data_IF_179906971674
#
_entry.id   IF_179906971674
#
_cell.length_a   1.000
_cell.length_b   1.000
_cell.length_c   1.000
_cell.angle_alpha   90.00
_cell.angle_beta   90.00
_cell.angle_gamma   90.00
#
_symmetry.space_group_name_H-M   'P 1'
#
loop_
_entity.id
_entity.type
_entity.pdbx_description
1 polymer ?
#
# COMPACT_ATOMS: atom_id res chain seq x y z
N UNK A 1 16.34 5.72 46.61
CA UNK A 1 15.38 6.04 45.26
C UNK A 1 15.19 4.53 44.36
N UNK A 2 14.15 4.15 44.45
CA UNK A 2 14.81 2.85 43.56
C UNK A 2 13.69 2.92 42.36
N UNK A 3 14.27 3.47 41.01
CA UNK A 3 13.52 3.54 39.70
C UNK A 3 13.44 2.26 39.82
N UNK A 4 11.61 2.01 39.75
CA UNK A 4 10.90 1.14 38.58
C UNK A 4 11.70 0.97 37.29
N UNK A 5 12.34 -0.33 37.15
CA UNK A 5 12.50 -0.42 35.70
C UNK A 5 11.11 -0.33 34.75
N UNK A 6 10.96 0.46 33.67
CA UNK A 6 10.43 0.51 33.01
C UNK A 6 10.02 -0.39 32.33
N UNK A 7 10.60 -1.66 32.10
CA UNK A 7 10.58 -2.51 31.25
C UNK A 7 9.20 -3.80 31.67
N UNK A 8 8.46 -3.34 31.34
CA UNK A 8 7.06 -4.14 31.71
C UNK A 8 6.46 -5.37 31.53
N UNK A 9 5.03 -5.63 31.61
CA UNK A 9 4.38 -6.83 30.68
C UNK A 9 4.45 -6.08 29.39
N UNK A 10 3.41 -7.07 28.62
CA UNK A 10 3.48 -6.73 27.22
C UNK A 10 1.79 -5.49 27.32
N UNK A 11 1.83 -4.41 26.60
CA UNK A 11 0.37 -3.79 27.12
C UNK A 11 -0.72 -4.48 26.73
N UNK A 12 -1.96 -4.25 27.76
CA UNK A 12 -3.42 -4.69 27.22
C UNK A 12 -3.95 -4.20 25.78
N UNK A 13 -4.89 -5.03 25.44
CA UNK A 13 -5.47 -4.95 24.14
C UNK A 13 -6.87 -5.38 24.25
N UNK A 14 -7.52 -4.11 24.04
CA UNK A 14 -9.23 -4.09 24.24
C UNK A 14 -9.99 -4.46 22.89
N UNK A 15 -9.69 -4.06 21.85
CA UNK A 15 -10.41 -4.12 20.68
C UNK A 15 -9.60 -5.28 19.39
N UNK A 16 -10.67 -5.93 18.97
CA UNK A 16 -10.15 -7.04 18.04
C UNK A 16 -9.28 -6.13 17.36
N UNK A 17 -8.48 -7.64 16.38
CA UNK A 17 -6.71 -7.61 16.13
C UNK A 17 -7.28 -8.55 14.88
N UNK A 18 -7.57 -7.56 13.38
CA UNK A 18 -8.33 -7.85 12.22
C UNK A 18 -7.29 -8.24 11.35
N UNK A 19 -6.81 -9.59 10.98
CA UNK A 19 -5.98 -10.28 9.92
C UNK A 19 -4.60 -10.52 9.78
N UNK A 20 -3.68 -10.54 9.32
CA UNK A 20 -2.17 -10.76 9.60
C UNK A 20 -1.86 -12.01 10.00
N UNK A 21 -2.37 -12.98 9.69
CA UNK A 21 -2.14 -14.26 9.90
C UNK A 21 -0.95 -14.54 9.23
N UNK A 22 -0.39 -14.55 8.12
CA UNK A 22 0.71 -14.38 7.69
C UNK A 22 1.87 -14.31 8.54
N UNK A 23 1.60 -13.10 8.67
CA UNK A 23 2.56 -12.13 9.53
C UNK A 23 2.94 -13.04 11.21
N UNK A 24 2.08 -13.16 11.11
CA UNK A 24 2.03 -13.66 13.02
C UNK A 24 2.65 -15.63 12.92
N UNK A 25 2.48 -16.13 11.70
CA UNK A 25 2.63 -17.31 11.22
C UNK A 25 4.55 -17.78 11.19
N UNK A 26 5.15 -16.11 10.89
CA UNK A 26 6.28 -15.78 10.24
C UNK A 26 7.10 -15.62 11.80
N UNK A 27 6.36 -14.64 12.43
CA UNK A 27 7.31 -14.29 13.84
C UNK A 27 7.38 -15.16 14.76
N UNK A 28 6.50 -16.59 14.69
CA UNK A 28 6.19 -17.69 15.59
C UNK A 28 7.35 -18.42 14.74
N UNK A 29 7.50 -18.64 13.70
CA UNK A 29 8.37 -19.59 13.16
C UNK A 29 9.84 -19.30 13.19
N UNK A 30 9.98 -17.99 13.24
CA UNK A 30 11.23 -17.27 13.15
C UNK A 30 11.99 -17.31 14.95
N UNK A 31 10.61 -16.88 15.81
CA UNK A 31 11.09 -17.50 17.31
C UNK A 31 11.57 -18.86 17.74
N UNK A 32 10.76 -19.83 17.11
CA UNK A 32 10.68 -21.02 17.32
C UNK A 32 12.30 -21.80 16.55
N UNK A 33 12.77 -21.27 15.71
CA UNK A 33 14.09 -21.42 15.06
C UNK A 33 15.37 -20.74 15.66
N UNK A 34 15.09 -19.92 16.60
CA UNK A 34 16.13 -19.60 17.73
C UNK A 34 16.52 -18.27 16.88
N UNK A 35 15.48 -17.12 16.01
CA UNK A 35 15.70 -16.15 15.38
C UNK A 35 16.75 -14.96 16.81
N UNK A 36 17.60 -14.47 16.48
CA UNK A 36 18.12 -13.31 17.93
C UNK A 36 17.04 -12.33 17.62
N UNK A 37 17.30 -11.65 16.80
CA UNK A 37 16.59 -10.23 16.20
C UNK A 37 15.94 -10.29 15.31
N UNK A 38 14.21 -10.23 15.62
CA UNK A 38 12.78 -9.86 14.55
C UNK A 38 12.48 -8.21 14.88
N UNK A 39 13.20 -7.76 13.46
CA UNK A 39 12.35 -6.71 13.27
C UNK A 39 10.92 -6.59 12.21
N UNK A 40 9.79 -6.06 13.27
CA UNK A 40 8.94 -5.69 12.13
C UNK A 40 9.14 -4.29 11.91
N UNK A 41 9.34 -4.15 10.61
CA UNK A 41 9.15 -2.92 9.87
C UNK A 41 8.33 -2.21 8.75
N UNK A 42 7.85 -1.15 8.31
CA UNK A 42 6.79 -0.22 7.66
C UNK A 42 6.37 0.77 8.51
N UNK A 43 5.41 1.21 7.55
CA UNK A 43 4.86 2.57 8.06
C UNK A 43 4.61 3.11 8.92
N UNK A 44 4.44 4.11 9.61
CA UNK A 44 3.66 5.01 10.69
C UNK A 44 2.50 4.24 10.37
N UNK A 45 2.02 4.29 11.55
CA UNK A 45 0.58 3.70 12.02
C UNK A 45 -0.26 2.58 11.31
N UNK A 46 0.77 2.01 10.87
CA UNK A 46 0.65 0.07 10.12
C UNK A 46 -0.03 -0.76 10.66
N UNK A 47 0.57 -0.70 12.38
CA UNK A 47 -0.03 -1.56 13.36
C UNK A 47 0.93 -2.28 13.69
N UNK A 48 2.52 -2.16 13.78
CA UNK A 48 3.71 -3.11 14.23
C UNK A 48 3.39 -3.23 15.78
N UNK A 49 3.34 -2.32 16.31
CA UNK A 49 3.28 -2.36 17.69
C UNK A 49 1.74 -3.53 18.14
N UNK A 50 1.10 -3.20 17.45
CA UNK A 50 -0.12 -4.13 17.47
C UNK A 50 -0.09 -5.53 17.10
N UNK A 51 1.07 -5.97 16.24
CA UNK A 51 0.90 -6.86 15.71
C UNK A 51 2.28 -7.85 16.73
N UNK A 52 3.04 -7.08 17.25
CA UNK A 52 4.31 -7.93 18.42
C UNK A 52 3.28 -7.89 19.20
N UNK A 53 2.76 -7.42 20.20
CA UNK A 53 1.65 -7.79 21.48
C UNK A 53 0.62 -9.05 20.91
N UNK A 54 0.20 -9.19 20.01
CA UNK A 54 -1.20 -10.13 19.27
C UNK A 54 -0.33 -11.27 19.19
N UNK A 55 0.63 -11.15 18.44
CA UNK A 55 1.66 -12.43 17.87
C UNK A 55 2.29 -13.20 19.59
N UNK A 56 2.76 -12.52 20.52
CA UNK A 56 3.25 -12.84 21.74
C UNK A 56 2.36 -12.98 22.79
N UNK A 57 1.19 -12.71 22.59
CA UNK A 57 0.55 -13.17 23.51
C UNK A 57 -0.54 -14.67 23.28
N UNK A 58 -0.64 -14.65 21.83
CA UNK A 58 -1.68 -16.05 21.25
C UNK A 58 -0.40 -16.63 20.94
N UNK A 59 0.40 -16.66 20.17
CA UNK A 59 1.11 -17.75 19.50
C UNK A 59 2.34 -17.95 20.17
N UNK A 60 3.00 -17.51 21.78
CA UNK A 60 4.20 -17.46 22.17
C UNK A 60 4.13 -17.84 23.71
N UNK A 61 4.58 -19.07 23.74
CA UNK A 61 4.47 -19.20 25.85
C UNK A 61 5.75 -18.81 26.26
N UNK A 62 5.98 -17.66 25.96
CA UNK A 62 7.79 -17.71 26.72
C UNK A 62 7.79 -16.40 27.72
N UNK A 63 8.10 -16.32 28.86
CA UNK A 63 8.47 -15.27 29.27
C UNK A 63 8.60 -13.57 28.38
N UNK A 64 8.10 -12.83 28.47
CA UNK A 64 7.89 -11.79 27.83
C UNK A 64 8.09 -10.23 28.29
N UNK A 65 9.03 -9.54 28.69
CA UNK A 65 9.70 -8.03 28.56
C UNK A 65 9.19 -7.14 27.76
N UNK A 66 8.62 -6.08 28.09
CA UNK A 66 8.28 -5.23 27.20
C UNK A 66 8.91 -3.63 27.25
N UNK A 67 9.52 -2.90 26.75
CA UNK A 67 10.31 -1.53 26.91
C UNK A 67 9.72 -0.82 25.54
N UNK A 68 9.19 0.65 25.92
CA UNK A 68 8.23 1.45 24.79
C UNK A 68 9.42 2.78 24.41
N UNK A 69 10.27 2.79 23.67
CA UNK A 69 10.89 3.73 23.39
C UNK A 69 10.35 5.07 22.92
N UNK A 70 9.12 4.89 22.33
CA UNK A 70 8.90 6.25 21.99
C UNK A 70 8.73 7.88 22.71
N UNK A 71 8.89 7.59 23.70
CA UNK A 71 8.59 8.75 24.96
C UNK A 71 10.01 9.27 25.70
N UNK A 72 11.36 8.01 25.68
CA UNK A 72 12.66 7.92 25.50
C UNK A 72 13.46 8.80 25.45
N UNK A 73 14.44 9.33 25.96
CA UNK A 73 15.40 10.11 24.90
C UNK A 73 16.55 8.83 25.01
N UNK A 74 17.57 8.84 24.23
CA UNK A 74 18.46 8.19 24.22
C UNK A 74 19.64 8.05 25.34
N UNK A 75 19.87 8.56 25.73
CA UNK A 75 20.20 8.24 27.22
C UNK A 75 19.46 7.12 28.37
N UNK A 76 18.19 7.39 28.51
CA UNK A 76 17.53 6.84 29.38
C UNK A 76 17.10 5.38 28.51
N UNK A 77 17.14 5.74 27.32
CA UNK A 77 16.93 4.22 26.51
C UNK A 77 18.10 3.47 26.76
N UNK A 78 18.97 3.60 26.54
CA UNK A 78 20.48 3.03 26.93
C UNK A 78 20.74 3.20 27.90
N UNK A 79 20.37 3.07 28.97
CA UNK A 79 20.43 2.84 30.68
C UNK A 79 19.24 1.78 31.06
N UNK A 80 18.34 2.05 30.66
CA UNK A 80 17.40 0.70 30.78
C UNK A 80 17.57 -0.81 29.97
N UNK A 81 18.29 -0.26 28.37
CA UNK A 81 18.90 -1.91 27.70
C UNK A 81 20.26 -2.13 28.38
N UNK A 82 21.11 -0.97 28.97
CA UNK A 82 21.88 -1.69 29.91
C UNK A 82 21.60 -2.15 31.61
N UNK A 83 20.39 -1.97 32.13
CA UNK A 83 20.06 -2.55 33.25
C UNK A 83 19.28 -4.10 33.16
N UNK A 84 18.89 -4.42 31.50
CA UNK A 84 18.67 -5.11 31.31
C UNK A 84 18.81 -6.77 31.89
N UNK A 85 19.15 -7.29 32.94
CA UNK A 85 19.52 -8.48 33.57
C UNK A 85 18.90 -9.41 32.48
N UNK A 86 19.88 -11.05 32.27
CA UNK A 86 19.80 -11.72 31.40
C UNK A 86 18.86 -12.65 32.73
N UNK A 87 18.12 -13.98 32.74
CA UNK A 87 17.78 -14.29 33.18
C UNK A 87 18.37 -15.39 33.81
N UNK A 88 18.48 -15.81 35.26
CA UNK A 88 19.36 -16.47 35.72
C UNK A 88 18.77 -18.02 35.40
N UNK A 89 17.91 -17.99 35.09
CA UNK A 89 17.79 -19.73 34.60
C UNK A 89 18.43 -20.34 33.65
N UNK A 90 18.28 -18.89 32.86
CA UNK A 90 19.10 -19.07 31.23
C UNK A 90 18.02 -19.88 30.34
N UNK A 91 16.41 -19.53 30.94
CA UNK A 91 15.97 -20.00 29.98
C UNK A 91 15.30 -19.07 29.22
N UNK A 92 14.99 -19.65 27.97
CA UNK A 92 14.37 -18.39 26.52
C UNK A 92 13.41 -17.57 27.22
N UNK A 93 13.77 -16.15 26.63
CA UNK A 93 12.82 -15.37 26.71
C UNK A 93 12.57 -14.23 25.76
N UNK A 94 11.76 -13.43 26.08
CA UNK A 94 11.61 -12.17 25.01
C UNK A 94 11.46 -10.86 25.48
N UNK A 95 12.51 -10.26 24.46
CA UNK A 95 11.98 -8.27 24.87
C UNK A 95 11.75 -7.99 23.94
N UNK A 96 10.67 -7.18 23.97
CA UNK A 96 10.53 -6.21 23.03
C UNK A 96 10.46 -4.75 23.21
N UNK A 97 11.61 -4.25 22.10
CA UNK A 97 11.39 -3.03 21.71
C UNK A 97 10.86 -2.20 21.02
N UNK A 98 9.62 -1.80 21.41
CA UNK A 98 8.85 -0.73 20.22
C UNK A 98 9.10 0.70 20.16
N UNK A 99 9.53 1.27 19.02
CA UNK A 99 10.04 2.21 18.64
C UNK A 99 10.75 2.73 18.70
N UNK A 100 11.54 1.22 18.06
CA UNK A 100 12.89 1.68 18.08
C UNK A 100 13.73 2.82 17.00
N UNK A 101 12.78 3.32 16.16
CA UNK A 101 12.93 3.85 14.92
C UNK A 101 14.21 5.15 15.26
N UNK A 102 13.84 5.93 16.32
CA UNK A 102 14.37 7.18 16.73
C UNK A 102 15.92 6.70 17.29
N UNK A 103 16.40 5.38 17.74
CA UNK A 103 17.25 5.60 18.73
C UNK A 103 18.24 4.30 18.01
N UNK A 104 17.73 3.78 16.98
CA UNK A 104 18.52 2.33 16.51
C UNK A 104 19.98 3.00 15.92
N UNK A 105 20.50 3.78 16.17
CA UNK A 105 21.74 4.28 15.88
C UNK A 105 22.20 4.11 17.64
N UNK A 106 21.74 4.75 18.36
CA UNK A 106 21.99 4.97 19.74
C UNK A 106 21.93 3.12 20.65
N UNK A 107 20.87 2.28 20.26
CA UNK A 107 20.83 1.25 21.06
C UNK A 107 21.26 0.07 20.08
N UNK A 108 21.91 0.34 18.88
CA UNK A 108 22.98 -0.93 18.11
C UNK A 108 23.79 -1.39 18.56
N UNK A 109 24.59 -0.49 19.61
CA UNK A 109 25.26 -1.22 20.06
C UNK A 109 25.30 -1.91 21.11
N UNK A 110 24.52 -1.58 22.07
CA UNK A 110 23.90 -2.28 23.24
C UNK A 110 23.15 -3.25 22.98
N UNK A 111 22.19 -3.22 22.12
CA UNK A 111 21.36 -4.40 21.41
C UNK A 111 22.39 -5.28 21.47
N UNK A 112 23.59 -5.04 20.51
CA UNK A 112 24.74 -6.36 19.91
C UNK A 112 25.17 -6.93 21.11
N UNK A 113 25.81 -6.27 22.56
CA UNK A 113 26.41 -6.07 23.69
C UNK A 113 25.28 -7.05 24.71
N UNK A 114 24.17 -6.85 24.23
CA UNK A 114 23.36 -8.02 25.04
C UNK A 114 22.93 -9.02 24.43
N UNK A 115 23.23 -8.98 23.09
CA UNK A 115 22.59 -10.33 22.64
C UNK A 115 24.06 -11.08 22.73
N UNK A 116 24.78 -10.72 22.48
CA UNK A 116 25.56 -11.44 22.91
C UNK A 116 26.15 -12.18 24.60
N UNK A 117 26.21 -11.74 24.98
CA UNK A 117 25.88 -11.75 26.98
C UNK A 117 24.54 -12.53 26.82
N UNK A 118 23.19 -12.87 26.30
CA UNK A 118 22.19 -13.63 26.53
C UNK A 118 22.00 -14.40 25.34
N UNK A 119 22.74 -15.65 25.27
CA UNK A 119 22.06 -16.80 24.16
C UNK A 119 20.85 -16.91 24.08
N UNK A 120 19.85 -16.69 25.09
CA UNK A 120 18.61 -17.42 25.18
C UNK A 120 17.62 -16.28 25.08
N UNK A 121 18.40 -14.83 24.55
CA UNK A 121 17.34 -13.93 24.34
C UNK A 121 16.78 -13.69 22.93
N UNK A 122 15.71 -13.43 22.44
CA UNK A 122 15.29 -13.34 21.38
C UNK A 122 14.85 -11.55 21.56
N UNK A 123 14.98 -11.23 20.41
CA UNK A 123 14.51 -9.35 20.60
C UNK A 123 13.38 -9.36 19.46
N UNK A 124 12.04 -9.12 19.85
CA UNK A 124 11.04 -8.17 18.88
C UNK A 124 10.97 -7.09 18.55
N UNK A 125 11.80 -6.41 17.75
CA UNK A 125 11.69 -4.46 17.51
C UNK A 125 10.52 -4.47 16.41
N UNK A 126 9.96 -3.07 16.92
CA UNK A 126 9.08 -2.83 16.23
C UNK A 126 10.01 -1.42 15.35
N UNK A 127 9.86 -1.01 14.21
CA UNK A 127 10.50 -0.04 14.06
C UNK A 127 10.23 0.12 12.54
N UNK A 128 10.52 1.55 12.09
CA UNK A 128 10.32 2.11 10.49
C UNK A 128 11.78 1.43 9.34
N UNK A 129 12.76 1.53 10.09
CA UNK A 129 13.84 1.34 9.33
C UNK A 129 14.74 -0.21 10.05
N UNK A 130 15.48 -0.94 9.21
CA UNK A 130 16.00 -2.04 9.90
C UNK A 130 17.32 -1.39 11.06
N UNK A 131 17.15 -2.19 12.01
CA UNK A 131 18.46 -2.12 13.10
C UNK A 131 19.65 -2.63 12.52
N UNK A 132 19.70 -2.69 11.77
CA UNK A 132 21.20 -2.92 11.27
C UNK A 132 22.47 -4.22 11.97
N UNK A 133 21.53 -5.40 12.64
CA UNK A 133 22.64 -6.08 13.07
C UNK A 133 22.75 -7.62 12.28
N UNK A 134 24.06 -8.30 12.12
CA UNK A 134 24.01 -9.18 10.98
C UNK A 134 23.06 -10.05 10.86
N UNK A 135 22.56 -10.45 12.05
CA UNK A 135 22.03 -11.81 11.54
C UNK A 135 20.05 -11.45 11.25
N UNK A 136 20.08 -10.02 11.51
CA UNK A 136 18.87 -9.56 11.51
C UNK A 136 17.69 -9.92 11.18
N UNK A 137 16.61 -10.63 11.55
CA UNK A 137 15.22 -11.02 10.76
C UNK A 137 14.10 -10.12 10.20
N UNK A 138 14.02 -9.34 9.03
CA UNK A 138 12.98 -8.60 8.80
C UNK A 138 11.97 -9.60 8.57
N UNK A 139 10.63 -8.40 9.74
CA UNK A 139 9.30 -9.04 8.98
C UNK A 139 8.57 -7.63 8.29
N UNK A 140 8.45 -7.51 7.02
CA UNK A 140 7.76 -6.34 6.46
C UNK A 140 6.29 -6.65 6.94
N UNK A 141 5.64 -5.27 7.44
CA UNK A 141 4.16 -5.46 8.06
C UNK A 141 3.55 -4.38 6.95
N UNK A 142 2.72 -5.46 5.54
CA UNK A 142 2.10 -4.73 4.62
C UNK A 142 1.02 -3.92 4.95
N UNK A 143 0.00 -2.94 4.03
CA UNK A 143 -0.85 -2.30 4.27
C UNK A 143 -2.17 -3.21 4.40
N UNK A 144 -3.59 -3.62 5.29
CA UNK A 144 -4.38 -3.96 5.21
C UNK A 144 -5.14 -4.76 3.45
N UNK A 145 -5.43 -5.95 3.40
CA UNK A 145 -6.19 -6.42 2.10
C UNK A 145 -7.31 -5.40 1.89
N UNK A 146 -8.13 -4.82 1.24
CA UNK A 146 -9.46 -4.16 1.32
C UNK A 146 -10.85 -4.99 1.99
N UNK A 147 -10.65 -5.98 2.27
CA UNK A 147 -11.49 -6.93 2.73
C UNK A 147 -11.22 -6.30 4.55
N UNK A 148 -10.36 -6.91 4.96
CA UNK A 148 -9.85 -6.95 6.17
C UNK A 148 -9.59 -5.18 6.21
N UNK A 149 -9.24 -4.49 5.50
CA UNK A 149 -9.54 -2.74 6.05
C UNK A 149 -11.18 -2.07 6.23
N UNK A 150 -11.84 -3.19 5.25
CA UNK A 150 -13.30 -3.06 5.57
C UNK A 150 -14.06 -3.05 6.84
N UNK A 151 -13.53 -4.40 6.96
CA UNK A 151 -14.23 -5.17 8.62
C UNK A 151 -13.62 -4.23 9.83
N UNK A 152 -12.26 -3.78 9.37
CA UNK A 152 -11.58 -3.33 10.66
C UNK A 152 -12.04 -1.68 10.71
N UNK A 153 -12.32 -0.81 9.75
CA UNK A 153 -13.37 0.33 9.66
C UNK A 153 -14.65 -0.15 10.65
N UNK A 154 -15.55 -1.37 9.77
CA UNK A 154 -17.08 -1.38 10.63
C UNK A 154 -16.20 -1.66 12.28
N UNK A 155 -15.44 -2.36 12.32
CA UNK A 155 -15.20 -2.60 14.11
C UNK A 155 -15.39 -1.56 14.61
N UNK A 156 -14.30 -0.54 14.01
CA UNK A 156 -13.98 0.80 14.59
C UNK A 156 -15.43 1.73 14.96
N UNK A 157 -16.39 1.83 13.17
CA UNK A 157 -17.85 2.53 13.85
C UNK A 157 -18.42 2.16 14.76
N UNK A 158 -18.62 0.94 14.83
CA UNK A 158 -19.56 0.08 15.95
C UNK A 158 -19.21 0.31 17.53
N UNK A 159 -17.57 0.73 17.70
CA UNK A 159 -16.96 1.19 18.96
C UNK A 159 -17.34 2.50 19.17
N UNK A 160 -17.66 3.54 17.81
CA UNK A 160 -18.16 4.72 17.95
C UNK A 160 -20.16 5.14 18.26
N UNK A 161 -20.13 4.28 18.27
CA UNK A 161 -22.32 3.92 18.23
C UNK A 161 -22.39 3.83 17.24
N UNK A 162 -21.78 3.69 15.76
CA UNK A 162 -22.48 3.70 14.45
C UNK A 162 -22.57 2.36 13.46
N UNK A 163 -23.14 1.65 13.32
CA UNK A 163 -23.30 0.78 12.19
C UNK A 163 -23.41 1.53 10.60
N UNK A 164 -22.90 0.46 9.53
CA UNK A 164 -23.47 0.91 8.33
C UNK A 164 -23.85 0.04 7.79
N UNK A 165 -25.09 -0.27 6.80
CA UNK A 165 -25.74 -0.84 5.95
C UNK A 165 -24.82 -1.59 4.66
N UNK A 166 -25.17 -2.41 4.28
CA UNK A 166 -24.53 -3.06 2.99
C UNK A 166 -24.52 -1.47 1.70
N UNK A 167 -25.59 -1.10 1.35
CA UNK A 167 -25.46 -0.22 0.87
C UNK A 167 -24.13 1.21 1.08
N UNK A 168 -23.72 1.01 1.90
CA UNK A 168 -22.22 1.76 2.22
C UNK A 168 -21.40 1.54 1.78
N UNK A 169 -21.16 -0.02 1.67
CA UNK A 169 -20.31 -0.41 1.28
C UNK A 169 -19.21 -0.41 0.19
N UNK A 170 -19.88 0.61 -0.71
CA UNK A 170 -18.63 1.10 -2.25
C UNK A 170 -18.21 2.18 -1.18
N UNK A 171 -18.72 2.98 -0.98
CA UNK A 171 -18.40 4.47 -0.31
C UNK A 171 -17.03 4.19 0.85
N UNK A 172 -17.41 3.32 2.16
CA UNK A 172 -16.51 2.66 2.58
C UNK A 172 -15.53 1.83 2.22
N UNK A 173 -15.37 1.17 1.09
CA UNK A 173 -14.29 0.83 0.26
C UNK A 173 -13.05 1.73 -0.38
N UNK A 174 -13.86 2.77 -0.96
CA UNK A 174 -13.25 4.28 -1.04
C UNK A 174 -12.99 4.98 -0.26
N UNK A 175 -13.62 5.23 1.07
CA UNK A 175 -12.51 5.30 2.01
C UNK A 175 -11.44 5.10 2.64
N UNK A 176 -11.58 3.65 2.79
CA UNK A 176 -10.19 2.61 2.53
C UNK A 176 -9.29 2.62 2.05
N UNK A 177 -9.66 2.70 0.68
CA UNK A 177 -8.67 2.85 -0.56
C UNK A 177 -8.11 3.99 -0.19
N UNK A 178 -8.68 5.51 0.17
CA UNK A 178 -8.36 6.98 0.36
C UNK A 178 -7.23 6.64 1.54
N UNK A 179 -7.64 6.03 2.49
CA UNK A 179 -6.71 5.75 3.68
C UNK A 179 -5.47 4.97 3.41
N UNK A 180 -5.02 4.29 2.43
CA UNK A 180 -4.34 3.41 1.92
C UNK A 180 -3.86 1.95 2.59
N UNK A 181 -5.77 1.67 3.03
CA UNK A 181 -5.67 0.63 3.82
C UNK A 181 -4.75 0.75 5.44
N UNK A 182 -4.11 1.92 5.77
CA UNK A 182 -4.17 1.87 6.86
C UNK A 182 -4.74 1.83 8.50
N UNK A 183 -4.46 1.18 9.13
CA UNK A 183 -4.77 0.71 10.16
C UNK A 183 -5.50 2.13 11.18
N UNK A 184 -4.42 3.04 11.17
CA UNK A 184 -4.65 3.88 11.68
C UNK A 184 -5.02 5.38 11.03
N UNK A 185 -4.58 5.35 9.92
CA UNK A 185 -6.13 5.99 8.60
C UNK A 185 -7.45 6.03 9.14
N UNK A 186 -7.40 4.16 8.98
CA UNK A 186 -9.25 4.20 9.19
C UNK A 186 -9.34 4.28 10.80
N UNK A 187 -8.67 4.19 11.68
CA UNK A 187 -9.49 4.70 13.33
C UNK A 187 -9.79 6.34 12.93
N UNK A 188 -8.98 6.96 12.07
CA UNK A 188 -9.51 8.59 12.10
C UNK A 188 -10.81 8.61 11.50
N UNK A 189 -10.56 7.90 10.31
CA UNK A 189 -12.01 7.37 9.30
C UNK A 189 -13.77 7.34 10.17
N UNK A 190 -13.43 6.51 11.00
CA UNK A 190 -14.02 5.89 11.63
C UNK A 190 -14.77 6.82 12.76
N UNK A 191 -13.50 7.46 13.86
CA UNK A 191 -14.32 9.18 14.34
C UNK A 191 -14.78 9.89 14.10
N UNK A 192 -14.55 10.11 12.60
CA UNK A 192 -15.26 10.96 11.25
C UNK A 192 -16.31 10.81 11.13
N UNK A 193 -16.74 9.31 10.55
CA UNK A 193 -17.86 9.11 10.58
C UNK A 193 -19.21 8.75 11.86
N UNK A 194 -18.42 9.06 12.93
CA UNK A 194 -19.72 9.31 13.63
C UNK A 194 -20.48 10.33 14.03
N UNK A 195 -19.92 11.68 13.46
CA UNK A 195 -20.50 13.11 13.15
C UNK A 195 -21.14 13.10 12.02
N UNK A 196 -20.29 12.65 10.71
CA UNK A 196 -20.57 12.90 9.01
C UNK A 196 -21.17 11.77 8.46
N UNK A 197 -21.93 12.06 7.11
CA UNK A 197 -22.30 10.54 6.72
C UNK A 197 -21.18 10.21 5.70
N UNK A 198 -21.30 8.34 5.55
CA UNK A 198 -20.14 8.30 4.55
C UNK A 198 -19.47 9.12 3.22
N UNK A 199 -21.06 9.57 2.36
CA UNK A 199 -20.30 10.54 1.51
C UNK A 199 -19.84 11.55 1.47
N UNK A 200 -19.94 12.54 2.63
CA UNK A 200 -19.25 13.55 3.24
C UNK A 200 -17.83 13.03 3.68
N UNK A 201 -17.60 12.40 4.25
CA UNK A 201 -16.69 11.99 4.70
C UNK A 201 -15.21 11.50 3.35
N UNK A 202 -15.99 10.47 2.43
CA UNK A 202 -15.47 10.36 1.56
C UNK A 202 -14.72 11.88 0.38
N UNK A 203 -15.92 12.43 0.26
CA UNK A 203 -15.50 13.31 0.09
C UNK A 203 -14.25 14.34 0.73
N UNK A 204 -14.16 14.56 1.98
CA UNK A 204 -13.15 15.18 3.17
C UNK A 204 -11.66 14.16 2.41
N UNK A 205 -11.79 12.51 2.12
CA UNK A 205 -10.53 12.30 1.81
C UNK A 205 -10.41 11.90 -0.05
N UNK A 206 -10.79 13.26 -0.69
CA UNK A 206 -10.75 12.58 -2.17
C UNK A 206 -9.10 12.82 -2.56
N UNK A 207 -8.30 13.66 -1.83
CA UNK A 207 -7.20 14.00 -2.31
C UNK A 207 -7.04 15.22 -3.50
N UNK A 208 -8.07 16.00 -3.61
CA UNK A 208 -8.45 16.98 -4.42
C UNK A 208 -8.05 18.29 -3.42
N UNK A 209 -8.91 19.60 -3.79
CA UNK A 209 -9.01 20.85 -3.13
C UNK A 209 -9.99 20.73 -1.73
N UNK A 210 -10.41 19.42 -1.75
CA UNK A 210 -11.51 19.41 -0.93
C UNK A 210 -11.10 18.29 -0.36
N UNK A 211 -10.14 18.11 0.45
CA UNK A 211 -9.13 17.00 0.93
C UNK A 211 -9.47 17.56 2.42
N UNK A 212 -9.69 17.13 3.50
CA UNK A 212 -9.67 17.87 5.25
C UNK A 212 -9.31 16.96 5.53
N UNK A 213 -8.41 15.64 4.97
CA UNK A 213 -7.83 14.52 6.09
C UNK A 213 -6.97 14.76 7.16
N UNK A 214 -6.11 15.93 6.90
CA UNK A 214 -5.20 16.60 7.62
C UNK A 214 -5.63 17.02 8.32
N UNK A 215 -6.86 17.45 9.13
CA UNK A 215 -7.50 18.97 9.82
C UNK A 215 -8.46 17.87 10.91
N UNK A 216 -8.12 16.57 10.60
CA UNK A 216 -9.19 15.27 11.43
C UNK A 216 -7.98 15.16 12.54
N UNK A 217 -8.77 15.24 13.67
CA UNK A 217 -7.67 14.86 15.16
C UNK A 217 -8.53 14.07 15.61
N UNK A 218 -7.68 12.98 16.61
CA UNK A 218 -8.49 11.99 17.27
C UNK A 218 -8.70 13.22 18.90
N UNK A 219 -10.53 13.10 19.24
CA UNK A 219 -10.64 13.94 20.41
C UNK A 219 -10.25 13.02 21.64
N UNK A 220 -9.63 12.07 21.56
CA UNK A 220 -10.01 10.54 23.05
C UNK A 220 -8.54 11.93 23.83
N UNK A 221 -9.12 12.03 25.37
CA UNK A 221 -8.32 12.48 26.35
C UNK A 221 -7.41 11.53 26.93
N UNK A 222 -7.47 9.81 26.66
CA UNK A 222 -6.76 9.14 27.46
C UNK A 222 -6.35 8.22 25.99
N UNK A 223 -5.27 7.79 26.06
CA UNK A 223 -5.11 6.30 24.93
C UNK A 223 -4.44 6.41 23.81
N UNK A 224 -4.27 7.96 24.16
CA UNK A 224 -3.42 7.98 22.36
C UNK A 224 -2.04 8.82 22.54
N UNK A 225 -1.17 8.17 21.71
CA UNK A 225 0.24 9.15 22.03
C UNK A 225 0.22 10.18 20.86
N UNK A 226 0.77 11.12 21.60
CA UNK A 226 0.57 12.49 20.53
C UNK A 226 1.16 12.22 19.11
N UNK A 227 1.56 11.38 18.68
CA UNK A 227 1.97 11.41 17.27
C UNK A 227 1.08 10.44 16.50
N UNK A 228 0.21 9.81 17.63
CA UNK A 228 -1.21 8.95 17.15
C UNK A 228 -2.07 10.02 17.08
N UNK A 229 -1.87 11.30 17.44
CA UNK A 229 -3.56 12.52 17.32
C UNK A 229 -4.01 12.28 16.03
N UNK A 230 -3.38 12.98 15.15
CA UNK A 230 -3.72 13.24 13.64
C UNK A 230 -3.04 12.89 12.65
N UNK A 231 -3.14 12.58 11.31
CA UNK A 231 -2.29 12.23 10.59
C UNK A 231 -0.56 13.19 9.98
N UNK A 232 -0.81 14.37 10.57
CA UNK A 232 0.11 15.76 10.26
C UNK A 232 1.00 14.99 11.48
N UNK A 233 0.86 14.90 12.61
CA UNK A 233 1.71 14.58 13.98
C UNK A 233 2.38 13.08 13.38
N UNK A 234 1.41 12.25 12.71
CA UNK A 234 2.04 10.68 12.76
C UNK A 234 3.22 11.17 11.50
N UNK A 235 3.49 12.21 10.37
CA UNK A 235 3.85 12.02 9.26
C UNK A 235 5.25 13.05 10.09
N UNK A 236 5.19 13.91 10.71
CA UNK A 236 5.75 15.23 11.43
C UNK A 236 6.97 14.16 12.26
N UNK A 237 6.11 13.07 13.02
CA UNK A 237 7.48 12.52 13.74
C UNK A 237 8.04 11.39 12.58
N UNK A 238 7.73 10.94 11.84
CA UNK A 238 8.23 10.53 10.98
C UNK A 238 9.62 10.74 10.07
N UNK A 239 9.21 12.29 9.79
CA UNK A 239 10.15 13.81 8.66
C UNK A 239 11.28 14.49 9.62
N UNK A 240 11.03 13.86 10.93
CA UNK A 240 11.59 14.52 12.37
C UNK A 240 12.79 13.88 11.67
N UNK A 241 13.27 12.84 11.32
CA UNK A 241 14.73 12.21 11.29
C UNK A 241 15.30 11.84 9.50
N UNK A 242 14.74 12.84 8.82
CA UNK A 242 14.92 13.35 7.72
C UNK A 242 16.21 14.05 7.85
N UNK A 243 17.19 13.75 6.50
CA UNK A 243 18.20 14.43 6.51
C UNK A 243 17.43 16.06 5.41
N UNK A 244 18.00 17.34 5.50
CA UNK A 244 17.71 18.69 4.89
C UNK A 244 17.84 17.73 3.15
N UNK A 245 17.99 17.26 2.77
CA UNK A 245 17.78 16.34 1.36
C UNK A 245 16.73 15.82 0.95
N UNK A 246 16.62 14.62 2.11
CA UNK A 246 15.46 13.59 2.07
C UNK A 246 14.06 14.65 2.38
N UNK A 247 14.33 15.45 3.21
CA UNK A 247 12.78 15.96 3.25
C UNK A 247 12.22 17.22 2.14
N UNK A 248 13.74 17.72 1.31
CA UNK A 248 13.47 18.57 -0.29
C UNK A 248 12.96 17.62 -0.90
N UNK A 249 13.71 16.41 -1.42
CA UNK A 249 12.83 15.57 -1.98
C UNK A 249 11.13 14.81 -1.63
N UNK A 250 11.21 14.52 -0.91
CA UNK A 250 10.31 14.30 -0.07
C UNK A 250 8.72 15.29 -0.34
N UNK A 251 9.21 16.82 -0.16
CA UNK A 251 8.76 17.58 -0.54
C UNK A 251 8.17 18.06 -1.74
N UNK A 252 9.14 18.03 -2.53
CA UNK A 252 9.39 17.89 -4.25
C UNK A 252 8.24 17.06 -4.82
N UNK A 253 8.64 15.76 -4.32
CA UNK A 253 7.54 14.45 -4.68
C UNK A 253 6.20 14.47 -4.40
N UNK A 254 5.94 15.35 -3.79
CA UNK A 254 4.47 15.86 -3.90
C UNK A 254 3.80 16.40 -4.88
N UNK A 255 4.29 16.29 -5.40
CA UNK A 255 4.00 16.92 -6.91
C UNK A 255 3.35 15.93 -8.03
N UNK A 256 3.93 14.64 -7.92
CA UNK A 256 3.34 13.24 -8.59
C UNK A 256 2.31 12.62 -7.67
N UNK A 257 1.47 11.93 -8.79
CA UNK A 257 0.20 11.18 -8.44
C UNK A 257 0.46 10.67 -7.23
N UNK A 258 -0.61 10.46 -5.71
CA UNK A 258 -0.48 9.17 -4.80
C UNK A 258 -0.13 8.12 -5.37
N UNK A 259 0.22 7.04 -5.00
CA UNK A 259 -0.28 5.60 -5.09
C UNK A 259 -0.97 4.82 -4.75
N UNK A 260 -2.08 5.13 -5.50
CA UNK A 260 -3.12 4.02 -5.78
C UNK A 260 -2.94 3.38 -7.42
N UNK A 261 -3.41 2.16 -7.48
CA UNK A 261 -3.06 0.71 -8.80
C UNK A 261 -2.34 1.39 -10.04
N UNK A 262 -1.54 1.65 -10.39
CA UNK A 262 -1.09 2.25 -11.46
C UNK A 262 -0.19 3.78 -11.34
N UNK A 263 -0.12 4.27 -10.02
CA UNK A 263 0.58 5.28 -9.39
C UNK A 263 2.10 5.03 -9.88
N UNK A 264 2.95 6.40 -9.44
CA UNK A 264 4.12 6.36 -9.01
C UNK A 264 4.90 7.09 -10.54
N UNK A 265 6.48 7.55 -10.03
CA UNK A 265 7.22 8.19 -11.38
C UNK A 265 8.33 7.17 -11.08
N UNK A 266 8.80 7.21 -12.54
CA UNK A 266 10.04 6.28 -13.01
C UNK A 266 11.27 7.83 -12.07
N UNK A 267 12.48 7.12 -12.24
CA UNK A 267 13.79 8.03 -11.58
C UNK A 267 14.12 8.83 -12.47
N UNK A 268 13.68 8.98 -13.93
CA UNK A 268 14.17 10.06 -15.38
C UNK A 268 12.87 11.04 -14.82
N UNK A 269 11.49 10.80 -14.33
CA UNK A 269 10.72 11.76 -13.92
C UNK A 269 11.39 12.62 -13.05
N UNK A 270 11.44 12.04 -11.76
CA UNK A 270 11.98 12.28 -10.76
C UNK A 270 12.86 13.63 -10.70
N UNK A 271 14.06 13.03 -11.39
CA UNK A 271 15.07 13.53 -11.72
C UNK A 271 14.75 14.35 -12.55
N UNK A 272 13.96 14.62 -13.38
CA UNK A 272 13.71 15.86 -14.32
C UNK A 272 13.15 17.13 -13.95
N UNK A 273 12.37 16.44 -12.51
CA UNK A 273 11.03 17.67 -11.59
C UNK A 273 11.89 17.87 -10.24
N UNK A 274 12.65 17.18 -9.70
CA UNK A 274 12.79 17.17 -8.52
C UNK A 274 14.78 17.77 -8.42
N UNK A 275 15.66 17.74 -9.50
CA UNK A 275 17.15 17.87 -9.33
C UNK A 275 16.65 19.31 -9.77
N UNK A 276 18.18 19.86 -8.83
CA UNK A 276 18.79 21.33 -9.06
C UNK A 276 19.84 21.65 -8.11
N UNK A 277 20.22 22.37 -8.33
CA UNK A 277 21.89 22.77 -7.24
C UNK A 277 21.09 22.75 -5.99
N UNK A 278 20.50 22.65 -5.08
CA UNK A 278 20.08 21.88 -3.98
C UNK A 278 20.05 20.44 -3.51
N UNK A 279 19.40 19.80 -4.59
CA UNK A 279 19.17 18.18 -5.18
C UNK A 279 19.72 18.33 -5.83
N UNK A 280 20.88 17.85 -6.34
CA UNK A 280 21.65 17.02 -7.46
C UNK A 280 21.37 15.84 -8.05
N UNK A 281 21.71 15.77 -9.07
CA UNK A 281 20.91 14.57 -9.75
C UNK A 281 21.62 13.10 -8.97
N UNK A 282 22.64 13.55 -9.36
CA UNK A 282 23.50 11.82 -8.64
C UNK A 282 23.31 11.69 -7.11
N UNK A 283 22.49 12.74 -6.03
CA UNK A 283 22.28 12.39 -5.32
C UNK A 283 21.40 11.70 -4.80
N UNK A 284 19.92 11.92 -6.33
CA UNK A 284 18.50 11.32 -5.80
C UNK A 284 18.17 9.76 -5.43
N UNK A 285 19.15 9.30 -6.34
CA UNK A 285 18.86 7.70 -6.11
C UNK A 285 19.32 7.31 -4.56
N UNK A 286 20.55 7.44 -3.64
CA UNK A 286 20.33 7.76 -2.57
C UNK A 286 19.88 8.01 -1.77
N UNK A 287 19.32 9.21 -1.90
CA UNK A 287 18.32 9.69 -0.99
C UNK A 287 16.65 9.30 -1.49
N UNK A 288 16.50 8.69 -2.52
CA UNK A 288 15.09 7.76 -2.67
C UNK A 288 15.31 6.58 -1.69
N UNK A 289 16.05 5.74 -1.97
CA UNK A 289 16.61 4.10 -1.13
C UNK A 289 16.72 4.97 0.33
N UNK A 290 17.09 5.97 0.69
CA UNK A 290 16.99 5.98 2.54
C UNK A 290 15.72 6.81 2.94
N UNK A 291 14.88 7.15 1.81
CA UNK A 291 13.28 7.64 2.24
C UNK A 291 12.40 5.92 1.84
N UNK A 292 12.76 4.82 1.28
CA UNK A 292 12.19 4.22 1.05
C UNK A 292 12.18 2.99 2.31
N UNK A 293 13.72 2.88 2.88
CA UNK A 293 14.21 2.27 4.45
C UNK A 293 13.43 2.99 5.52
N UNK A 294 12.99 4.35 5.16
CA UNK A 294 12.02 4.69 6.51
C UNK A 294 10.81 4.96 6.21
N UNK A 295 10.56 3.90 5.40
CA UNK A 295 9.03 3.84 4.88
C UNK A 295 7.85 4.87 4.21
N UNK A 296 8.72 6.01 4.23
CA UNK A 296 7.90 7.57 3.60
C UNK A 296 8.00 7.52 2.28
N UNK A 297 8.62 6.73 1.31
CA UNK A 297 8.74 6.33 -0.15
C UNK A 297 8.05 4.96 -0.05
N UNK A 298 7.69 4.57 -0.97
CA UNK A 298 6.97 3.38 -1.61
C UNK A 298 7.75 2.48 -3.40
N UNK A 299 8.60 1.83 -3.15
CA UNK A 299 8.91 1.63 -4.69
C UNK A 299 8.18 0.03 -4.61
N UNK A 300 7.42 0.37 -6.42
CA UNK A 300 7.14 -0.99 -6.73
C UNK A 300 7.85 -1.42 -7.75
N UNK A 301 8.38 -2.65 -7.60
CA UNK A 301 9.56 -3.74 -8.70
C UNK A 301 8.76 -4.07 -9.60
N UNK A 302 8.92 -3.70 -11.26
CA UNK A 302 8.53 -4.63 -11.96
C UNK A 302 9.78 -5.35 -12.42
N UNK A 303 9.42 -6.40 -13.42
CA UNK A 303 11.07 -6.95 -14.18
C UNK A 303 11.72 -6.32 -14.79
N UNK A 304 11.22 -5.06 -14.96
CA UNK A 304 12.12 -3.98 -16.21
C UNK A 304 12.21 -2.82 -15.63
N UNK A 305 11.14 -2.28 -14.29
CA UNK A 305 11.05 -0.88 -13.82
C UNK A 305 11.23 -0.79 -12.76
N UNK A 306 10.79 0.29 -11.68
CA UNK A 306 10.98 0.72 -10.55
C UNK A 306 10.05 1.87 -10.50
N UNK A 307 9.14 1.99 -9.67
CA UNK A 307 8.13 3.34 -9.75
C UNK A 307 8.23 3.54 -8.31
N UNK A 308 8.65 4.52 -7.79
CA UNK A 308 8.98 5.18 -6.58
C UNK A 308 7.03 6.53 -6.61
N UNK A 309 6.86 6.25 -5.12
CA UNK A 309 5.73 7.04 -4.83
C UNK A 309 4.96 7.37 -3.46
N UNK A 310 4.66 8.40 -2.98
CA UNK A 310 4.19 8.62 -1.96
C UNK A 310 2.60 8.31 -1.48
N UNK A 311 2.82 7.89 -0.49
CA UNK A 311 1.36 7.32 -0.13
C UNK A 311 0.37 8.63 -0.17
N UNK A 312 -0.96 8.64 -0.12
CA UNK A 312 -1.52 9.87 0.20
C UNK A 312 -1.40 10.67 0.93
N UNK A 313 -1.47 10.56 2.16
CA UNK A 313 -1.49 11.16 3.06
C UNK A 313 -0.06 11.78 3.59
N UNK A 314 1.47 11.31 3.10
CA UNK A 314 2.32 11.70 3.03
C UNK A 314 2.56 12.49 2.08
N UNK A 315 1.73 12.36 0.76
CA UNK A 315 1.91 12.86 -0.26
C UNK A 315 1.03 14.76 -0.03
N UNK A 316 0.11 14.30 0.61
CA UNK A 316 -0.67 16.13 1.02
C UNK A 316 0.13 16.38 2.42
N UNK A 317 0.82 15.83 3.18
CA UNK A 317 2.15 16.53 4.14
C UNK A 317 2.70 17.07 3.83
N UNK A 318 3.73 16.37 2.87
CA UNK A 318 4.65 16.67 1.41
C UNK A 318 4.28 18.12 0.72
N UNK A 319 2.83 18.06 0.42
CA UNK A 319 2.41 19.33 -0.34
C UNK A 319 2.45 20.58 0.59
N UNK A 320 1.89 20.11 1.78
CA UNK A 320 1.46 21.61 2.60
C UNK A 320 2.98 21.65 3.01
N UNK A 321 3.63 21.15 3.24
CA UNK A 321 5.26 21.69 3.99
C UNK A 321 5.74 22.51 2.65
N UNK A 322 6.01 22.34 1.43
CA UNK A 322 6.46 22.50 0.26
C UNK A 322 5.34 23.98 -0.06
N UNK A 323 4.27 24.21 -0.13
CA UNK A 323 4.00 25.30 -0.24
C UNK A 323 4.00 26.43 0.58
N UNK A 324 4.35 25.65 2.25
CA UNK A 324 4.62 26.47 3.14
C UNK A 324 6.24 26.90 2.93
N UNK A 325 6.78 26.14 2.74
CA UNK A 325 8.18 25.99 2.26
C UNK A 325 8.62 27.53 1.29
N UNK A 326 8.39 27.22 -0.06
CA UNK A 326 8.02 27.92 -1.03
C UNK A 326 6.87 27.59 -2.17
N UNK A 327 5.58 28.43 -2.17
CA UNK A 327 4.83 28.48 -2.91
C UNK A 327 5.25 28.71 -3.99
N UNK A 328 6.07 29.45 -5.05
CA UNK A 328 6.92 29.86 -5.76
C UNK A 328 7.64 28.71 -6.55
N UNK A 329 8.03 28.25 -5.96
CA UNK A 329 8.66 26.69 -6.32
C UNK A 329 7.58 25.44 -6.45
N UNK A 330 6.44 25.21 -5.50
CA UNK A 330 5.58 24.38 -5.53
C UNK A 330 4.88 24.89 -7.02
N UNK A 331 4.34 25.90 -7.09
CA UNK A 331 4.20 26.57 -8.81
C UNK A 331 4.88 26.01 -9.81
N UNK A 332 5.89 26.32 -9.88
CA UNK A 332 7.41 25.88 -10.85
C UNK A 332 7.03 24.19 -10.82
N UNK A 333 7.27 23.47 -9.79
CA UNK A 333 7.06 22.07 -10.09
C UNK A 333 6.24 21.12 -10.61
N UNK A 334 5.26 22.01 -10.10
CA UNK A 334 3.34 21.94 -10.60
C UNK A 334 3.70 21.86 -12.27
N UNK A 335 4.00 23.24 -12.89
CA UNK A 335 4.07 23.23 -14.44
C UNK A 335 4.89 22.52 -14.61
N UNK A 336 5.55 22.21 -13.98
CA UNK A 336 7.16 21.15 -14.83
C UNK A 336 6.66 19.78 -15.18
N UNK A 337 5.73 19.13 -14.20
CA UNK A 337 5.42 17.56 -13.80
C UNK A 337 3.88 17.96 -14.83
N UNK A 338 3.21 19.19 -14.91
CA UNK A 338 2.28 19.10 -16.11
C UNK A 338 2.71 19.29 -17.31
N UNK A 339 3.74 20.13 -17.84
CA UNK A 339 4.12 19.93 -19.02
C UNK A 339 5.12 18.17 -19.30
N UNK A 340 6.24 17.34 -18.70
CA UNK A 340 6.48 16.22 -18.60
C UNK A 340 5.14 15.21 -19.02
N UNK A 341 4.02 15.26 -18.17
CA UNK A 341 2.77 14.28 -17.85
C UNK A 341 2.25 14.97 -19.69
N UNK A 342 2.20 16.02 -20.19
CA UNK A 342 1.54 16.62 -22.05
C UNK A 342 2.84 15.73 -22.96
N UNK A 343 4.56 15.68 -22.42
CA UNK A 343 4.76 15.20 -23.23
C UNK A 343 5.19 13.49 -23.53
N UNK A 344 4.69 12.54 -22.27
CA UNK A 344 4.65 11.47 -22.46
C UNK A 344 3.23 11.22 -22.93
N UNK A 345 2.00 11.98 -22.72
CA UNK A 345 1.04 11.35 -23.77
C UNK A 345 1.10 11.58 -25.11
N UNK A 346 1.94 12.43 -25.32
CA UNK A 346 1.99 12.87 -26.94
C UNK A 346 3.27 11.74 -27.57
N UNK A 347 4.36 11.16 -26.96
CA UNK A 347 5.08 10.30 -26.82
C UNK A 347 4.26 8.68 -27.71
N UNK A 348 2.98 8.72 -26.09
CA UNK A 348 2.55 7.51 -26.29
C UNK A 348 1.32 7.35 -27.59
N UNK A 349 0.47 8.43 -27.79
CA UNK A 349 0.22 8.70 -29.05
C UNK A 349 0.85 8.89 -30.72
N UNK A 350 2.21 8.96 -30.66
CA UNK A 350 2.84 8.83 -31.79
C UNK A 350 3.70 8.15 -31.95
N UNK A 351 3.37 7.08 -30.76
CA UNK A 351 3.81 5.44 -30.91
C UNK A 351 3.25 4.47 -31.42
N UNK A 352 1.97 5.29 -31.70
CA UNK A 352 0.75 4.41 -32.55
C UNK A 352 1.21 4.44 -34.05
N UNK A 353 1.94 3.01 -34.76
CA UNK A 353 2.48 3.16 -36.09
C UNK A 353 1.28 4.19 -36.73
N UNK A 354 1.71 4.76 -37.25
CA UNK A 354 0.80 5.66 -38.63
C UNK A 354 0.71 4.65 -39.60
N UNK A 355 -0.52 3.80 -39.90
CA UNK A 355 -0.77 3.36 -40.89
C UNK A 355 -1.16 4.59 -41.81
N UNK A 356 -0.82 4.62 -43.17
CA UNK A 356 -1.29 5.70 -43.83
C UNK A 356 -2.82 5.85 -44.44
N UNK A 357 -3.23 6.41 -43.51
CA UNK A 357 -4.33 6.94 -43.99
C UNK A 357 -4.42 7.82 -45.17
N UNK A 358 -5.73 6.58 -46.47
CA UNK A 358 -5.67 7.07 -47.49
C UNK A 358 -6.74 8.41 -47.31
N UNK A 359 -6.49 9.63 -48.06
CA UNK A 359 -7.28 10.86 -47.67
C UNK A 359 -8.73 10.52 -47.75
N UNK A 360 -9.54 10.58 -46.27
CA UNK A 360 -11.68 10.96 -46.87
C UNK A 360 -11.21 12.17 -46.56
N UNK A 361 -12.60 12.52 -46.99
CA UNK A 361 -13.12 14.25 -47.61
C UNK A 361 -13.47 14.45 -46.48
N UNK A 362 -13.73 15.74 -46.40
CA UNK A 362 -13.95 17.04 -45.16
C UNK A 362 -15.33 16.42 -44.47
N UNK A 363 -15.86 16.48 -43.04
CA UNK A 363 -17.26 15.96 -42.28
C UNK A 363 -18.09 17.03 -42.74
N UNK A 364 -18.93 16.92 -42.71
CA UNK A 364 -20.40 18.04 -42.46
C UNK A 364 -20.69 18.51 -40.89
N UNK A 365 -21.32 19.48 -40.77
CA UNK A 365 -21.45 20.08 -39.14
C UNK A 365 -22.02 19.13 -38.21
N UNK A 366 -21.60 19.63 -37.02
CA UNK A 366 -22.32 19.57 -35.73
C UNK A 366 -23.28 18.44 -35.29
N UNK A 367 -23.43 17.06 -35.12
CA UNK A 367 -24.63 17.13 -34.35
C UNK A 367 -24.44 16.43 -32.96
N UNK A 368 -25.76 16.43 -31.90
CA UNK A 368 -25.41 16.06 -30.91
C UNK A 368 -25.06 14.45 -30.55
N UNK A 369 -24.81 13.82 -29.40
CA UNK A 369 -24.18 12.69 -29.51
C UNK A 369 -24.98 12.00 -28.97
N UNK A 370 -25.54 10.41 -29.29
CA UNK A 370 -26.40 9.28 -29.82
C UNK A 370 -25.86 8.33 -28.95
N UNK A 371 -26.01 7.66 -27.88
CA UNK A 371 -25.66 6.52 -27.33
C UNK A 371 -25.32 5.48 -28.71
N UNK A 372 -24.15 5.34 -28.46
CA UNK A 372 -23.51 4.45 -29.73
C UNK A 372 -23.66 2.72 -30.04
N UNK A 373 -23.79 1.92 -30.78
CA UNK A 373 -24.46 0.51 -30.37
C UNK A 373 -23.34 -0.41 -29.93
N UNK A 374 -23.76 -1.70 -29.59
CA UNK A 374 -22.97 -2.84 -28.94
C UNK A 374 -22.42 -3.55 -29.79
N UNK A 375 -21.84 -3.27 -30.43
CA UNK A 375 -21.01 -3.53 -32.02
C UNK A 375 -19.73 -3.10 -32.24
N UNK A 376 -19.76 -2.13 -31.74
CA UNK A 376 -18.37 -1.57 -31.31
C UNK A 376 -17.45 -2.21 -30.43
N UNK A 377 -18.11 -2.66 -29.33
CA UNK A 377 -17.25 -3.20 -28.62
C UNK A 377 -16.12 -4.26 -28.89
N UNK A 378 -17.22 -4.64 -29.61
CA UNK A 378 -16.02 -6.39 -30.52
C UNK A 378 -15.10 -5.87 -30.82
N UNK A 379 -15.26 -4.54 -31.90
CA UNK A 379 -14.53 -4.35 -32.66
C UNK A 379 -12.90 -4.17 -31.79
N UNK A 380 -13.00 -3.31 -30.90
CA UNK A 380 -11.95 -3.55 -29.76
C UNK A 380 -11.00 -4.80 -29.20
N UNK A 381 -11.76 -5.89 -29.46
CA UNK A 381 -11.06 -7.03 -29.32
C UNK A 381 -9.60 -7.27 -30.28
N UNK A 382 -8.86 -8.01 -29.70
CA UNK A 382 -7.65 -8.06 -30.83
C UNK A 382 -8.22 -9.56 -31.53
N UNK A 383 -7.51 -9.92 -32.39
CA UNK A 383 -7.61 -11.53 -33.13
C UNK A 383 -7.52 -12.24 -32.12
N UNK A 384 -6.78 -12.60 -31.45
CA UNK A 384 -6.71 -13.64 -30.30
C UNK A 384 -7.39 -13.84 -29.26
N UNK A 385 -8.13 -12.21 -28.74
CA UNK A 385 -9.12 -12.62 -28.02
C UNK A 385 -10.62 -12.53 -28.48
N UNK A 386 -10.69 -12.20 -29.49
CA UNK A 386 -11.98 -12.79 -30.19
C UNK A 386 -12.20 -14.15 -30.27
N UNK A 387 -11.16 -14.81 -30.85
CA UNK A 387 -10.98 -16.12 -31.00
C UNK A 387 -11.37 -16.95 -29.78
N UNK A 388 -10.49 -16.40 -28.26
CA UNK A 388 -10.86 -17.04 -27.20
C UNK A 388 -12.62 -16.93 -26.76
N UNK A 389 -13.04 -15.71 -27.22
CA UNK A 389 -14.73 -14.85 -27.19
C UNK A 389 -15.09 -16.07 -27.65
N UNK A 390 -14.80 -16.59 -28.52
CA UNK A 390 -15.97 -17.13 -29.55
C UNK A 390 -15.97 -19.03 -28.92
N UNK A 391 -14.64 -19.26 -28.57
CA UNK A 391 -14.67 -20.50 -27.65
C UNK A 391 -15.22 -20.60 -26.60
N UNK A 392 -14.81 -19.42 -25.42
CA UNK A 392 -15.50 -19.06 -24.43
C UNK A 392 -17.10 -19.48 -23.73
N UNK A 393 -17.58 -18.14 -25.67
CA UNK A 393 -19.25 -18.11 -25.62
C UNK A 393 -19.61 -19.51 -25.75
N UNK A 394 -19.14 -20.45 -26.68
CA UNK A 394 -19.50 -21.70 -26.74
C UNK A 394 -19.06 -22.92 -25.58
N UNK A 395 -18.80 -22.37 -24.60
CA UNK A 395 -18.75 -23.12 -23.53
C UNK A 395 -17.41 -23.67 -23.33
N UNK A 396 -16.66 -24.14 -24.00
CA UNK A 396 -15.27 -25.01 -23.79
C UNK A 396 -14.55 -24.35 -22.37
N UNK A 397 -13.99 -25.29 -21.64
CA UNK A 397 -13.36 -24.53 -20.26
C UNK A 397 -12.48 -24.22 -20.98
N UNK A 398 -11.26 -22.82 -19.70
CA UNK A 398 -10.28 -22.70 -20.45
C UNK A 398 -8.84 -23.56 -20.64
N UNK A 399 -8.87 -24.36 -19.77
CA UNK A 399 -7.93 -25.77 -20.06
C UNK A 399 -8.19 -26.27 -21.64
N UNK A 400 -9.46 -26.54 -22.10
CA UNK A 400 -9.60 -26.92 -23.60
C UNK A 400 -9.49 -26.09 -24.30
N UNK A 401 -9.55 -24.89 -23.81
CA UNK A 401 -9.31 -23.58 -25.08
C UNK A 401 -8.04 -23.27 -25.29
N UNK A 402 -6.84 -23.85 -24.35
CA UNK A 402 -5.21 -24.09 -24.16
C UNK A 402 -4.84 -24.73 -25.10
N UNK A 403 -4.99 -25.90 -25.11
CA UNK A 403 -5.47 -27.25 -25.55
C UNK A 403 -5.50 -27.15 -27.39
N UNK A 404 -6.75 -26.32 -27.37
CA UNK A 404 -6.96 -26.20 -29.34
C UNK A 404 -5.98 -25.03 -29.49
N UNK A 405 -5.84 -24.03 -28.57
CA UNK A 405 -5.12 -22.85 -29.38
C UNK A 405 -3.14 -22.97 -29.08
N UNK A 406 -2.90 -24.30 -28.70
CA UNK A 406 -1.54 -24.48 -28.55
C UNK A 406 -0.90 -23.35 -27.43
N UNK A 407 -1.95 -22.75 -26.26
CA UNK A 407 -1.72 -22.16 -25.64
C UNK A 407 -1.24 -22.50 -24.14
N UNK A 408 -0.48 -21.51 -23.23
CA UNK A 408 -0.85 -21.52 -21.72
C UNK A 408 -2.22 -21.65 -21.47
N UNK A 409 -2.63 -22.13 -20.17
CA UNK A 409 -3.60 -22.06 -19.30
C UNK A 409 -4.00 -21.15 -18.71
N UNK A 410 -3.35 -20.27 -18.53
CA UNK A 410 -2.56 -19.37 -17.83
C UNK A 410 -2.81 -17.85 -19.35
N UNK A 411 -2.59 -18.11 -20.01
CA UNK A 411 -2.41 -17.14 -21.26
C UNK A 411 -3.91 -17.24 -21.57
N UNK A 412 -5.19 -17.94 -21.28
CA UNK A 412 -5.74 -18.09 -21.83
C UNK A 412 -6.88 -17.50 -20.73
N UNK A 413 -7.02 -17.68 -19.57
CA UNK A 413 -7.07 -17.03 -18.21
C UNK A 413 -7.01 -15.26 -18.36
N UNK A 414 -5.81 -15.06 -18.73
CA UNK A 414 -5.99 -13.46 -18.79
C UNK A 414 -6.25 -13.13 -20.43
N UNK A 415 -6.50 -13.50 -21.66
CA UNK A 415 -7.66 -13.13 -22.39
C UNK A 415 -9.04 -13.12 -22.37
N UNK A 416 -9.42 -14.27 -21.38
CA UNK A 416 -10.48 -14.17 -20.83
C UNK A 416 -11.28 -12.77 -19.69
N UNK A 417 -10.29 -13.05 -19.53
CA UNK A 417 -10.12 -11.58 -18.15
C UNK A 417 -10.29 -10.27 -18.96
N UNK A 418 -9.40 -9.92 -19.95
CA UNK A 418 -9.26 -9.25 -20.97
C UNK A 418 -10.85 -9.11 -21.88
N UNK A 419 -11.44 -9.85 -22.28
CA UNK A 419 -12.37 -9.69 -22.82
C UNK A 419 -13.51 -9.56 -22.13
N UNK A 420 -13.43 -9.77 -20.96
CA UNK A 420 -14.65 -9.32 -19.92
C UNK A 420 -14.79 -7.80 -19.38
N UNK A 421 -13.50 -7.41 -19.50
CA UNK A 421 -12.85 -5.76 -19.40
C UNK A 421 -13.52 -4.67 -20.49
N UNK A 422 -13.43 -5.48 -21.57
CA UNK A 422 -13.15 -4.94 -23.07
C UNK A 422 -14.59 -4.80 -23.58
N UNK A 423 -14.84 -6.17 -23.29
CA UNK A 423 -16.79 -5.89 -23.75
C UNK A 423 -17.92 -5.71 -22.26
N UNK A 424 -16.93 -4.92 -21.09
CA UNK A 424 -17.49 -4.52 -19.96
C UNK A 424 -18.99 -5.56 -19.25
N UNK A 425 -18.57 -6.60 -19.42
CA UNK A 425 -19.60 -7.76 -18.91
C UNK A 425 -19.05 -8.38 -17.58
N UNK A 426 -19.71 -8.84 -16.58
CA UNK A 426 -19.58 -9.25 -15.39
C UNK A 426 -19.67 -10.56 -15.51
N UNK A 427 -20.20 -11.62 -16.68
CA UNK A 427 -20.14 -12.91 -16.59
C UNK A 427 -19.69 -13.08 -17.59
N UNK A 428 -18.96 -14.45 -18.22
CA UNK A 428 -18.84 -15.41 -19.23
C UNK A 428 -19.96 -15.77 -19.84
N UNK A 429 -21.00 -16.09 -19.05
CA UNK A 429 -22.48 -16.30 -20.10
C UNK A 429 -22.37 -15.31 -21.04
N UNK A 430 -22.06 -13.96 -20.54
CA UNK A 430 -22.69 -12.76 -21.24
C UNK A 430 -22.32 -12.84 -22.54
N UNK A 431 -21.09 -13.13 -22.71
CA UNK A 431 -20.41 -13.02 -24.23
C UNK A 431 -20.87 -13.40 -25.33
N UNK A 432 -21.89 -13.85 -25.28
CA UNK A 432 -22.59 -14.40 -26.59
C UNK A 432 -23.39 -13.22 -27.30
N UNK A 433 -23.78 -12.39 -26.19
CA UNK A 433 -24.70 -11.61 -26.32
C UNK A 433 -23.85 -10.24 -27.94
N UNK A 434 -22.67 -10.43 -27.27
CA UNK A 434 -21.94 -9.24 -28.05
C UNK A 434 -21.00 -9.80 -29.06
N UNK A 435 -21.03 -10.82 -29.15
CA UNK A 435 -20.56 -11.20 -30.62
C UNK A 435 -22.19 -10.67 -32.33
N UNK A 436 -21.06 -10.59 -33.23
CA UNK A 436 -21.75 -10.11 -34.50
C UNK A 436 -21.82 -11.30 -35.16
N UNK A 437 -22.55 -11.17 -36.34
CA UNK A 437 -23.80 -12.42 -36.77
C UNK A 437 -22.78 -13.16 -37.27
N UNK A 438 -21.65 -13.28 -37.88
CA UNK A 438 -20.71 -14.34 -38.18
C UNK A 438 -19.84 -15.10 -37.23
N UNK A 439 -19.45 -14.20 -36.39
CA UNK A 439 -18.75 -15.31 -34.64
C UNK A 439 -19.88 -15.97 -34.60
N UNK A 440 -21.31 -16.07 -33.98
CA UNK A 440 -22.21 -16.20 -33.41
C UNK A 440 -22.43 -17.84 -34.10
N UNK A 441 -22.23 -17.66 -35.48
CA UNK A 441 -22.23 -18.93 -36.47
C UNK A 441 -21.11 -19.78 -36.50
N UNK A 442 -20.01 -18.93 -36.09
CA UNK A 442 -18.74 -19.95 -35.45
C UNK A 442 -18.87 -20.54 -34.11
N UNK A 443 -19.45 -19.53 -33.10
CA UNK A 443 -19.89 -20.17 -31.95
C UNK A 443 -20.46 -21.39 -32.13
N UNK A 444 -21.72 -21.00 -32.72
CA UNK A 444 -23.03 -22.20 -33.44
C UNK A 444 -22.39 -23.79 -33.39
N UNK A 445 -21.23 -23.87 -34.24
CA UNK A 445 -20.75 -24.66 -34.95
C UNK A 445 -19.84 -25.34 -33.71
N UNK A 446 -18.87 -24.71 -33.34
CA UNK A 446 -18.09 -25.01 -31.87
C UNK A 446 -18.63 -25.26 -30.63
N UNK A 447 -20.02 -25.37 -30.06
CA UNK A 447 -21.19 -25.64 -29.38
C UNK A 447 -21.57 -26.86 -29.83
N UNK A 448 -21.63 -26.90 -31.21
CA UNK A 448 -22.20 -28.72 -32.18
C UNK A 448 -21.05 -29.59 -31.46
N UNK A 449 -19.57 -28.93 -31.93
CA UNK A 449 -18.14 -29.87 -31.94
C UNK A 449 -18.20 -30.25 -30.42
N UNK A 450 -18.35 -29.33 -29.34
CA UNK A 450 -18.31 -30.09 -28.14
C UNK A 450 -18.72 -31.05 -27.75
N UNK A 451 -20.48 -30.42 -27.76
CA UNK A 451 -21.18 -31.63 -27.68
C UNK A 451 -20.88 -33.13 -28.24
N UNK A 452 -20.50 -33.11 -29.50
CA UNK A 452 -20.13 -34.58 -29.78
C UNK A 452 -18.94 -34.70 -29.32
N UNK A 453 -17.92 -34.17 -28.66
CA UNK A 453 -16.65 -34.83 -28.08
C UNK A 453 -16.50 -34.84 -27.09
N UNK A 454 -17.96 -34.88 -26.15
CA UNK A 454 -18.12 -34.71 -24.86
C UNK A 454 -19.41 -36.34 -24.67
N UNK A 455 -19.60 -36.50 -25.72
CA UNK A 455 -20.74 -37.75 -25.70
C UNK A 455 -19.59 -39.22 -26.40
N UNK A 456 -18.52 -38.97 -26.94
CA UNK A 456 -17.52 -40.01 -27.17
C UNK A 456 -16.66 -40.02 -25.68
#
# INVERSE_FOLDING_TARGET
>A
MFQRSRIGVLPATSSEFVGRRAQRERITALIARGARLITLTGPGGIGKTRLAIETLRRDVDLPTRWLALAELDGDTAIAELRDFAPRPDGAPHILVLDSCDRLVSALAPELADLLEADPALTVVATSREPIGWIDEQLVPVPSLDPAQALRLLRIRMELTGRTAGAEDDDILRRICAHMSHNPFGLRLAAIRLRHHPPAIVLHEVSGDAYDRRLQWSDSARVGVEARHRDIGANIAWSTSRCSPAESLLLQRMSVFPGGSAGGGADREAIVAICADDALPEASIESTLDRLVERSLVIVRLTGTSARWYLTECVRLVARAELHRRDPVEANRLAARHLQLRRLEVRRAEGAVPQQPCVAAAPPPAETVAVPRPESDRWESLSRAEREVAVLAAAGWPNSAIAVRRHSSVRTVDAQVAMVRQKLQITSRGEIARHLPAEARERMRCEARARREKTRS
#
